data_IF_612502745278
#
_entry.id   IF_612502745278
#
_cell.length_a   1.000
_cell.length_b   1.000
_cell.length_c   1.000
_cell.angle_alpha   90.00
_cell.angle_beta   90.00
_cell.angle_gamma   90.00
#
_symmetry.space_group_name_H-M   'P 1'
#
loop_
_entity.id
_entity.type
_entity.pdbx_description
1 polymer ?
#
# COMPACT_ATOMS: atom_id res chain seq x y z
N UNK A 1 22.03 10.24 -4.50
CA UNK A 1 20.65 9.79 -3.95
C UNK A 1 19.53 8.95 -5.07
N UNK A 2 19.25 9.54 -5.78
CA UNK A 2 18.37 8.73 -6.75
C UNK A 2 19.19 7.38 -7.60
N UNK A 3 20.14 7.83 -8.01
CA UNK A 3 21.05 6.63 -8.35
C UNK A 3 21.22 5.39 -7.66
N UNK A 4 21.66 5.96 -6.51
CA UNK A 4 21.56 4.69 -5.58
C UNK A 4 20.60 4.31 -5.32
N UNK A 5 19.52 4.80 -5.30
CA UNK A 5 17.97 4.12 -5.05
C UNK A 5 17.43 3.41 -6.41
N UNK A 6 18.25 3.15 -7.40
CA UNK A 6 17.53 2.82 -8.76
C UNK A 6 17.11 1.42 -8.75
N UNK A 7 18.05 0.66 -8.15
CA UNK A 7 17.62 -0.67 -7.93
C UNK A 7 16.13 -1.29 -7.09
N UNK A 8 15.72 -0.08 -5.86
CA UNK A 8 14.78 -0.34 -4.96
C UNK A 8 13.17 0.02 -5.61
N UNK A 9 13.68 1.13 -6.54
CA UNK A 9 12.95 1.59 -7.20
C UNK A 9 12.17 0.83 -8.33
N UNK A 10 13.15 0.70 -9.08
CA UNK A 10 12.78 -0.48 -10.73
C UNK A 10 12.27 -1.83 -10.01
N UNK A 11 12.60 -2.41 -8.97
CA UNK A 11 12.38 -3.91 -8.35
C UNK A 11 11.02 -4.09 -8.41
N UNK A 12 9.89 -3.04 -8.82
CA UNK A 12 8.55 -2.39 -8.90
C UNK A 12 8.26 -3.07 -10.41
N UNK A 13 9.10 -3.04 -11.50
CA UNK A 13 8.82 -3.73 -12.76
C UNK A 13 8.76 -5.34 -12.88
N UNK A 14 9.50 -5.46 -12.00
CA UNK A 14 9.21 -7.13 -11.77
C UNK A 14 7.72 -7.64 -11.46
N UNK A 15 6.63 -7.22 -11.05
CA UNK A 15 5.06 -7.36 -11.15
C UNK A 15 4.38 -7.06 -12.34
N UNK A 16 3.66 -8.45 -12.46
CA UNK A 16 3.03 -7.91 -14.00
C UNK A 16 2.09 -6.23 -13.83
N UNK A 17 2.07 -6.08 -15.20
CA UNK A 17 1.20 -4.36 -15.46
C UNK A 17 -0.08 -4.30 -14.28
N UNK A 18 -1.20 -5.57 -14.34
CA UNK A 18 -1.83 -5.44 -13.37
C UNK A 18 -1.54 -5.46 -12.36
N UNK A 19 -0.91 -5.81 -11.60
CA UNK A 19 -0.53 -5.74 -10.03
C UNK A 19 0.23 -4.29 -10.08
N UNK A 20 1.24 -4.23 -10.90
CA UNK A 20 1.73 -2.54 -11.03
C UNK A 20 0.42 -1.46 -10.53
N UNK A 21 -0.47 -1.34 -11.41
CA UNK A 21 -1.65 -0.65 -11.18
C UNK A 21 -1.89 -0.14 -9.48
N UNK A 22 -1.88 -1.38 -9.10
CA UNK A 22 -2.28 -1.42 -7.44
C UNK A 22 -1.22 -0.60 -6.43
N UNK A 23 0.05 -0.98 -6.56
CA UNK A 23 1.08 -0.76 -6.24
C UNK A 23 1.74 0.49 -6.10
N UNK A 24 1.77 1.06 -7.54
CA UNK A 24 1.85 2.66 -7.64
C UNK A 24 0.56 3.53 -7.06
N UNK A 25 -0.48 3.00 -6.78
CA UNK A 25 -2.06 3.75 -6.34
C UNK A 25 -1.22 4.26 -4.90
N UNK A 26 -1.22 5.29 -4.46
CA UNK A 26 -1.45 5.51 -3.40
C UNK A 26 -2.34 6.44 -2.54
N UNK A 27 -3.68 5.93 -3.17
CA UNK A 27 -5.14 6.22 -3.08
C UNK A 27 -5.31 5.52 -1.79
N UNK A 28 -5.19 4.40 -1.52
CA UNK A 28 -5.39 3.54 -0.23
C UNK A 28 -4.81 4.07 0.92
N UNK A 29 -3.27 4.19 0.63
CA UNK A 29 -2.53 4.82 1.90
C UNK A 29 -2.84 6.23 2.33
N UNK A 30 -3.52 7.05 1.42
CA UNK A 30 -4.00 8.36 1.35
C UNK A 30 -5.25 8.54 2.37
N UNK A 31 -6.02 7.36 1.81
CA UNK A 31 -7.05 7.23 2.51
C UNK A 31 -7.25 6.77 4.13
N UNK A 32 -6.39 5.93 4.52
CA UNK A 32 -5.78 5.44 5.44
C UNK A 32 -5.32 6.26 6.36
N UNK A 33 -4.27 7.33 5.91
CA UNK A 33 -3.28 8.13 6.69
C UNK A 33 -4.70 9.25 7.13
N UNK A 34 -5.65 10.05 5.88
CA UNK A 34 -6.62 10.89 6.28
C UNK A 34 -7.58 10.32 7.60
N UNK A 35 -7.58 9.05 7.95
CA UNK A 35 -8.57 8.49 8.70
C UNK A 35 -7.68 8.60 9.97
N UNK A 36 -6.61 7.78 9.91
CA UNK A 36 -5.53 7.77 11.33
C UNK A 36 -5.26 9.47 11.60
N UNK A 37 -5.45 10.25 11.15
CA UNK A 37 -5.03 12.02 11.56
C UNK A 37 -6.57 12.31 11.91
N UNK A 38 -7.88 12.10 11.47
CA UNK A 38 -9.17 12.67 11.64
C UNK A 38 -9.67 12.20 12.81
N UNK A 39 -9.78 10.97 13.81
CA UNK A 39 -9.61 10.92 14.50
C UNK A 39 -9.51 11.26 15.84
N UNK A 40 -8.00 11.25 16.04
CA UNK A 40 -7.11 12.28 16.84
C UNK A 40 -7.70 13.38 16.95
N UNK A 41 -7.95 14.02 15.95
CA UNK A 41 -8.04 15.89 15.40
C UNK A 41 -9.39 16.00 16.59
N UNK A 42 -10.29 14.71 17.05
CA UNK A 42 -11.33 15.38 17.70
C UNK A 42 -11.35 15.18 19.27
N UNK A 43 -10.11 14.75 19.45
CA UNK A 43 -9.41 14.31 21.20
C UNK A 43 -8.73 15.61 21.23
N UNK A 44 -7.88 15.90 20.50
CA UNK A 44 -7.04 16.69 20.67
C UNK A 44 -5.92 16.86 21.53
N UNK A 45 -5.81 16.78 22.76
CA UNK A 45 -5.05 16.08 23.98
C UNK A 45 -5.06 14.92 24.17
N UNK A 46 -3.78 14.29 24.18
CA UNK A 46 -3.95 12.70 25.12
C UNK A 46 -3.42 12.86 26.27
N UNK A 47 -3.91 12.32 27.25
CA UNK A 47 -3.57 12.12 29.34
C UNK A 47 -1.46 11.09 28.62
N UNK A 48 -1.57 10.29 27.51
CA UNK A 48 -0.28 9.55 27.54
C UNK A 48 -0.48 9.17 26.16
N UNK A 49 0.89 8.59 25.80
CA UNK A 49 1.29 7.73 24.20
C UNK A 49 0.82 6.31 24.51
N UNK A 50 0.66 5.82 25.56
CA UNK A 50 -0.53 4.37 25.31
C UNK A 50 -2.09 5.04 24.87
N UNK A 51 -2.28 5.98 25.32
CA UNK A 51 -3.98 6.43 24.46
C UNK A 51 -3.78 6.73 23.62
N UNK A 52 -3.26 7.20 22.67
CA UNK A 52 -3.24 7.74 21.35
C UNK A 52 -2.77 6.16 20.97
N UNK A 53 -1.92 5.45 21.22
CA UNK A 53 -1.59 4.38 20.88
C UNK A 53 -3.04 3.19 20.47
N UNK A 54 -3.87 3.29 21.28
CA UNK A 54 -5.36 2.78 21.76
C UNK A 54 -6.09 3.61 20.53
N UNK A 55 -6.21 4.80 20.31
CA UNK A 55 -7.41 5.12 19.50
C UNK A 55 -6.97 5.08 18.26
N UNK A 56 -5.53 4.99 17.58
CA UNK A 56 -4.92 4.29 16.40
C UNK A 56 -5.62 3.18 16.11
N UNK A 57 -4.73 2.24 16.84
CA UNK A 57 -4.89 0.66 17.11
C UNK A 57 -6.59 0.14 16.93
N UNK A 58 -7.35 1.48 17.34
CA UNK A 58 -8.77 0.67 16.91
C UNK A 58 -9.20 1.45 15.53
N UNK A 59 -8.78 2.63 15.44
CA UNK A 59 -8.93 2.77 13.54
C UNK A 59 -8.60 2.21 12.61
N UNK A 60 -7.22 1.12 12.90
CA UNK A 60 -6.50 0.31 11.95
C UNK A 60 -7.06 -0.90 12.03
N UNK A 61 -7.56 -1.46 13.09
CA UNK A 61 -8.89 -2.67 13.48
C UNK A 61 -9.92 -2.56 12.38
N UNK A 62 -10.78 -1.33 12.74
CA UNK A 62 -11.99 -1.61 12.00
C UNK A 62 -11.85 -1.30 10.46
N UNK A 63 -10.80 -0.65 10.00
CA UNK A 63 -10.12 -0.75 8.47
C UNK A 63 -9.77 -2.06 7.87
N UNK A 64 -9.21 -2.99 9.17
CA UNK A 64 -8.52 -4.04 8.35
C UNK A 64 -10.03 -4.77 8.47
N UNK A 65 -10.82 -4.85 9.60
CA UNK A 65 -12.20 -5.66 9.54
C UNK A 65 -12.79 -4.98 7.82
N UNK A 66 -13.21 -3.78 7.96
CA UNK A 66 -13.64 -3.60 6.26
C UNK A 66 -13.24 -4.63 5.39
N UNK A 67 -11.68 -4.16 4.88
CA UNK A 67 -10.99 -4.83 4.29
C UNK A 67 -10.78 -6.26 4.25
N UNK A 68 -11.48 -7.13 4.98
CA UNK A 68 -11.29 -8.80 5.30
C UNK A 68 -12.72 -8.92 4.78
N UNK A 69 -13.74 -8.19 5.11
CA UNK A 69 -15.42 -8.33 4.79
C UNK A 69 -15.82 -8.10 3.50
N UNK A 70 -14.98 -6.56 2.96
CA UNK A 70 -15.26 -6.31 1.70
C UNK A 70 -14.49 -7.19 0.70
N UNK A 71 -14.55 -6.23 -0.96
CA UNK A 71 -13.79 -6.91 -2.10
C UNK A 71 -12.52 -6.46 -1.70
N UNK A 72 -11.49 -7.58 -1.14
CA UNK A 72 -10.12 -7.23 -1.08
C UNK A 72 -9.29 -6.44 -2.07
N UNK A 73 -8.93 -5.41 -1.68
CA UNK A 73 -8.13 -4.89 -2.11
C UNK A 73 -6.98 -5.44 -3.39
N UNK A 74 -6.14 -6.39 -2.41
CA UNK A 74 -5.61 -7.89 -3.33
C UNK A 74 -5.87 -9.11 -2.48
N UNK A 75 -6.73 -9.89 -3.51
CA UNK A 75 -6.69 -10.78 -2.90
C UNK A 75 -6.17 -12.43 -2.81
N UNK A 76 -5.98 -12.89 -1.77
CA UNK A 76 -5.53 -14.12 -1.64
C UNK A 76 -4.91 -15.49 -2.88
N UNK A 77 -5.97 -15.51 -3.64
CA UNK A 77 -5.50 -16.12 -4.63
C UNK A 77 -4.77 -15.13 -6.02
N UNK A 78 -4.61 -13.85 -5.72
CA UNK A 78 -3.78 -13.01 -6.55
C UNK A 78 -2.22 -12.84 -5.67
N UNK A 79 -2.36 -13.23 -4.47
CA UNK A 79 -1.13 -13.59 -4.05
C UNK A 79 0.12 -14.67 -3.87
N UNK A 80 -1.34 -15.76 -4.57
CA UNK A 80 -0.33 -17.19 -4.68
C UNK A 80 0.31 -16.80 -6.37
N UNK A 81 0.34 -15.86 -6.95
CA UNK A 81 0.50 -15.56 -7.85
C UNK A 81 2.41 -14.48 -8.24
N UNK A 82 3.30 -14.80 -6.72
CA UNK A 82 4.09 -13.33 -6.44
C UNK A 82 4.91 -13.36 -7.03
N UNK A 83 5.48 -15.24 -7.12
CA UNK A 83 6.55 -15.05 -7.43
C UNK A 83 6.62 -16.03 -9.23
N UNK A 84 5.22 -15.28 -10.22
CA UNK A 84 5.49 -15.61 -11.44
C UNK A 84 6.00 -14.36 -11.61
N UNK A 85 7.26 -14.31 -12.57
CA UNK A 85 7.98 -13.56 -13.05
C UNK A 85 7.38 -13.04 -14.34
N UNK A 86 7.19 -11.76 -14.81
CA UNK A 86 6.10 -10.99 -15.61
C UNK A 86 7.67 -10.86 -16.89
N UNK A 87 8.36 -11.97 -17.36
CA UNK A 87 9.36 -12.44 -17.90
C UNK A 87 9.01 -11.56 -19.46
N UNK A 88 7.73 -11.50 -20.00
CA UNK A 88 7.78 -11.12 -21.44
C UNK A 88 6.89 -9.23 -21.06
N UNK A 89 6.86 -8.71 -20.10
CA UNK A 89 6.09 -7.28 -19.81
C UNK A 89 7.15 -6.19 -19.36
N UNK A 90 8.36 -6.67 -18.86
CA UNK A 90 9.24 -5.85 -18.45
C UNK A 90 10.05 -5.20 -19.30
N UNK A 91 10.10 -5.45 -20.40
CA UNK A 91 11.02 -5.14 -21.42
C UNK A 91 10.08 -4.22 -22.29
N UNK A 92 8.67 -4.32 -22.04
CA UNK A 92 8.26 -3.16 -23.01
C UNK A 92 7.52 -2.14 -22.21
N UNK A 93 7.79 -2.38 -20.58
CA UNK A 93 7.70 -1.30 -19.63
C UNK A 93 8.97 -0.31 -19.20
N UNK A 94 9.98 -0.36 -20.08
CA UNK A 94 11.46 0.55 -19.72
C UNK A 94 11.11 1.44 -20.39
N UNK A 95 11.34 2.70 -20.70
CA UNK A 95 11.30 3.61 -21.46
C UNK A 95 12.33 3.84 -22.59
N UNK A 96 13.46 3.03 -22.73
CA UNK A 96 14.43 2.49 -23.46
C UNK A 96 13.51 1.80 -24.73
N UNK A 97 12.28 1.30 -24.97
CA UNK A 97 11.79 0.32 -25.83
C UNK A 97 10.72 0.97 -27.07
N UNK A 98 11.25 2.41 -27.16
CA UNK A 98 10.89 3.30 -28.73
C UNK A 98 12.00 3.42 -29.16
#
# INVERSE_FOLDING_TARGET
MMDETEADVLAYFGFSKARRVKIHSMNTLKRLNREVKRRPDVVGIFPNEESIMRLHGAVLTERNEEWLLQNRYLPQHSMAEIDQPAENEVLEALPLSA
#
